data_IF_575038059630
#
_entry.id   IF_575038059630
#
_cell.length_a   1.000
_cell.length_b   1.000
_cell.length_c   1.000
_cell.angle_alpha   90.00
_cell.angle_beta   90.00
_cell.angle_gamma   90.00
#
_symmetry.space_group_name_H-M   'P 1'
#
loop_
_entity.id
_entity.type
_entity.pdbx_description
1 polymer ?
#
# COMPACT_ATOMS: atom_id res chain seq x y z
N UNK A 1 8.30 -30.80 24.45
CA UNK A 1 8.03 -31.46 23.27
C UNK A 1 7.46 -30.27 22.52
N UNK A 2 8.17 -30.24 21.29
CA UNK A 2 7.55 -29.11 20.26
C UNK A 2 6.31 -30.10 19.20
N UNK A 3 5.34 -28.80 19.50
CA UNK A 3 4.19 -29.50 18.58
C UNK A 3 4.03 -28.68 17.44
N UNK A 4 3.66 -30.05 16.23
CA UNK A 4 3.83 -29.54 14.82
C UNK A 4 2.97 -29.39 13.93
N UNK A 5 2.58 -28.82 12.86
CA UNK A 5 1.56 -28.54 12.56
C UNK A 5 2.25 -28.74 11.06
N UNK A 6 1.61 -29.93 10.32
CA UNK A 6 2.16 -30.05 9.00
C UNK A 6 1.00 -29.15 7.96
N UNK A 7 1.10 -29.09 6.66
CA UNK A 7 0.81 -28.19 5.91
C UNK A 7 1.58 -28.68 4.69
N UNK A 8 0.52 -29.32 4.11
CA UNK A 8 0.24 -29.60 2.51
C UNK A 8 -0.49 -28.81 1.87
N UNK A 9 0.16 -29.17 0.35
CA UNK A 9 -0.70 -28.36 -0.52
C UNK A 9 -0.88 -29.02 -2.32
N UNK A 10 -1.73 -28.94 -2.73
CA UNK A 10 -1.53 -29.62 -4.66
C UNK A 10 -2.29 -28.29 -5.34
N UNK A 11 -1.98 -27.70 -6.37
CA UNK A 11 -2.89 -26.93 -7.27
C UNK A 11 -3.26 -28.46 -8.37
N UNK A 12 -3.82 -28.00 -8.75
CA UNK A 12 -4.63 -28.88 -10.28
C UNK A 12 -3.26 -29.51 -11.17
N UNK A 13 -2.67 -28.12 -11.53
CA UNK A 13 -1.38 -27.95 -12.48
C UNK A 13 -0.24 -28.81 -11.84
N UNK A 14 -0.18 -28.67 -10.48
CA UNK A 14 0.92 -29.85 -9.46
C UNK A 14 0.26 -30.98 -9.41
N UNK A 15 -0.98 -31.46 -9.48
CA UNK A 15 -1.51 -32.56 -9.73
C UNK A 15 -0.61 -33.24 -10.89
N UNK A 16 -1.23 -32.44 -12.22
CA UNK A 16 -0.87 -32.58 -13.60
C UNK A 16 1.11 -33.26 -13.65
N UNK A 17 1.27 -32.04 -13.35
CA UNK A 17 3.09 -32.24 -13.58
C UNK A 17 4.20 -33.17 -12.39
N UNK A 18 3.69 -33.11 -11.11
CA UNK A 18 4.66 -33.65 -10.83
C UNK A 18 4.29 -35.44 -9.83
N UNK A 19 2.89 -35.77 -9.88
CA UNK A 19 2.39 -37.16 -8.97
C UNK A 19 2.45 -37.08 -7.75
N UNK A 20 2.90 -36.07 -6.91
CA UNK A 20 2.86 -36.10 -5.70
C UNK A 20 1.57 -35.91 -5.24
N UNK A 21 0.98 -36.76 -4.94
CA UNK A 21 -0.01 -36.90 -4.26
C UNK A 21 -0.14 -35.91 -2.39
N UNK A 22 -1.37 -35.68 -2.10
CA UNK A 22 -1.76 -35.36 -1.08
C UNK A 22 -0.56 -36.02 0.31
N UNK A 23 -1.25 -37.08 -0.19
CA UNK A 23 -0.51 -38.45 1.09
C UNK A 23 0.48 -38.85 1.02
N UNK A 24 1.40 -38.56 -0.31
CA UNK A 24 2.69 -38.92 -0.56
C UNK A 24 3.27 -38.07 0.26
N UNK A 25 3.37 -37.11 0.07
CA UNK A 25 3.47 -35.65 0.76
C UNK A 25 3.45 -35.63 2.59
N UNK A 26 2.33 -36.15 2.99
CA UNK A 26 1.97 -36.23 4.36
C UNK A 26 2.81 -37.52 4.73
N UNK A 27 2.87 -38.54 4.23
CA UNK A 27 3.53 -39.65 4.85
C UNK A 27 4.47 -39.69 4.84
N UNK A 28 5.82 -39.07 4.19
CA UNK A 28 6.79 -38.30 4.38
C UNK A 28 7.14 -37.37 5.77
N UNK A 29 6.05 -36.16 5.64
CA UNK A 29 6.36 -35.21 6.41
C UNK A 29 5.80 -35.77 8.02
N UNK A 30 4.91 -36.68 8.11
CA UNK A 30 4.91 -37.59 9.38
C UNK A 30 6.27 -38.52 9.72
N UNK A 31 6.58 -39.36 8.73
CA UNK A 31 7.85 -40.20 9.07
C UNK A 31 9.24 -39.20 9.20
N UNK A 32 9.22 -37.45 8.74
CA UNK A 32 10.17 -36.98 9.23
C UNK A 32 9.97 -36.35 10.58
N UNK A 33 8.75 -36.46 11.27
CA UNK A 33 8.60 -36.07 12.49
C UNK A 33 8.93 -37.13 13.22
N UNK A 34 8.59 -38.30 12.75
CA UNK A 34 9.04 -39.19 13.75
C UNK A 34 10.07 -40.02 13.96
N UNK A 35 11.23 -39.43 13.23
CA UNK A 35 12.52 -39.46 13.26
C UNK A 35 13.08 -38.10 14.16
N UNK A 36 12.55 -37.19 14.21
CA UNK A 36 12.72 -36.00 15.06
C UNK A 36 12.79 -36.21 16.85
N UNK A 37 13.32 -36.70 17.84
CA UNK A 37 13.12 -36.75 18.75
C UNK A 37 12.35 -35.67 19.69
N UNK A 38 11.16 -35.90 20.49
CA UNK A 38 10.44 -34.48 21.37
C UNK A 38 9.79 -33.57 19.75
N UNK A 39 9.66 -34.17 18.80
CA UNK A 39 7.96 -33.53 17.95
C UNK A 39 6.63 -34.46 18.12
N UNK A 40 5.92 -33.92 18.18
CA UNK A 40 4.31 -34.33 17.99
C UNK A 40 3.40 -33.33 17.11
N UNK A 41 3.01 -33.96 16.05
CA UNK A 41 2.38 -33.57 15.23
C UNK A 41 0.61 -33.77 15.42
N UNK A 42 0.22 -32.58 15.87
CA UNK A 42 -0.95 -32.00 16.49
C UNK A 42 -1.71 -31.89 15.40
N UNK A 43 -1.37 -31.34 14.21
CA UNK A 43 -2.96 -31.74 13.28
C UNK A 43 -1.85 -31.54 11.72
N UNK A 44 -2.72 -32.16 11.09
CA UNK A 44 -2.45 -32.04 9.53
C UNK A 44 -3.95 -30.98 8.46
N UNK A 45 -2.74 -30.14 7.84
CA UNK A 45 -3.39 -28.83 7.32
C UNK A 45 -3.45 -29.32 5.55
N UNK A 46 -4.46 -29.51 4.67
CA UNK A 46 -4.44 -29.85 3.74
C UNK A 46 -5.56 -28.85 2.21
N UNK A 47 -4.80 -28.40 1.91
CA UNK A 47 -5.28 -27.69 0.62
C UNK A 47 -5.21 -28.27 -0.47
N UNK A 48 -6.13 -28.55 -1.14
CA UNK A 48 -6.39 -29.64 -2.71
C UNK A 48 -6.66 -28.40 -3.82
N UNK A 49 -5.98 -28.17 -4.72
CA UNK A 49 -6.83 -27.26 -5.78
C UNK A 49 -6.60 -26.37 -5.40
N UNK A 50 -5.82 -25.69 -4.51
CA UNK A 50 -5.66 -24.26 -3.62
C UNK A 50 -3.89 -23.96 -4.77
N UNK A 51 -3.58 -22.72 -5.27
CA UNK A 51 -2.43 -22.10 -5.65
C UNK A 51 -1.60 -21.68 -4.37
N UNK A 52 -0.20 -21.56 -5.03
CA UNK A 52 1.20 -21.36 -4.00
C UNK A 52 1.07 -19.34 -4.07
N UNK A 53 0.21 -18.98 -4.89
CA UNK A 53 0.39 -17.42 -5.31
C UNK A 53 -0.21 -16.22 -4.10
N UNK A 54 -1.48 -17.38 -3.18
CA UNK A 54 -2.03 -16.06 -2.43
C UNK A 54 -2.56 -17.03 -1.31
N UNK A 55 -2.68 -16.51 -0.11
CA UNK A 55 -3.59 -16.70 1.02
C UNK A 55 -4.93 -17.55 1.41
N UNK A 56 -5.75 -17.11 0.65
CA UNK A 56 -6.96 -17.34 0.36
C UNK A 56 -7.26 -18.95 0.84
N UNK A 57 -6.77 -19.70 0.83
CA UNK A 57 -6.77 -21.29 1.23
C UNK A 57 -7.43 -21.41 2.40
N UNK A 58 -8.31 -22.52 2.97
CA UNK A 58 -9.07 -22.68 3.90
C UNK A 58 -8.51 -23.08 4.66
N UNK A 59 -7.20 -24.19 4.97
CA UNK A 59 -7.12 -25.04 5.34
C UNK A 59 -5.47 -24.02 5.98
N UNK A 60 -4.57 -23.42 4.91
CA UNK A 60 -3.97 -22.61 5.71
C UNK A 60 -4.04 -21.12 6.49
N UNK A 61 -5.77 -20.55 6.40
CA UNK A 61 -6.27 -19.83 7.20
C UNK A 61 -6.44 -20.78 8.45
N UNK A 62 -7.11 -21.86 8.54
CA UNK A 62 -7.82 -22.70 9.80
C UNK A 62 -6.12 -22.92 10.28
N UNK A 63 -5.31 -23.25 9.53
CA UNK A 63 -3.86 -23.45 10.40
C UNK A 63 -3.58 -21.98 11.12
N UNK A 64 -3.79 -21.08 11.03
CA UNK A 64 -3.33 -19.50 11.39
C UNK A 64 -4.31 -19.48 12.75
N UNK A 65 -5.66 -19.04 12.72
CA UNK A 65 -6.77 -19.38 13.65
C UNK A 65 -6.22 -20.49 14.73
N UNK A 66 -5.51 -21.35 14.50
CA UNK A 66 -5.44 -22.34 15.35
C UNK A 66 -4.06 -22.40 16.03
N UNK A 67 -3.37 -21.02 15.74
CA UNK A 67 -1.88 -21.07 15.88
C UNK A 67 -1.46 -21.44 17.32
N UNK A 68 -2.58 -21.18 18.41
CA UNK A 68 -1.97 -21.71 19.86
C UNK A 68 -2.00 -23.06 20.17
N UNK A 69 -2.21 -23.87 18.85
CA UNK A 69 -2.00 -25.14 19.41
C UNK A 69 -1.05 -25.89 18.65
N UNK A 70 -0.07 -25.25 17.92
CA UNK A 70 0.87 -25.48 17.72
C UNK A 70 2.56 -24.62 18.09
N UNK A 71 3.74 -25.05 17.68
CA UNK A 71 4.84 -24.47 17.67
C UNK A 71 5.71 -24.17 16.58
N UNK A 72 5.68 -25.65 15.50
CA UNK A 72 6.14 -25.57 14.38
C UNK A 72 5.70 -25.36 13.03
N UNK A 73 5.40 -25.00 12.44
CA UNK A 73 5.04 -25.22 10.82
C UNK A 73 6.54 -26.06 10.12
N UNK A 74 5.37 -28.07 9.52
CA UNK A 74 6.39 -28.20 9.15
C UNK A 74 5.93 -28.38 7.52
N UNK A 75 6.58 -28.11 6.58
CA UNK A 75 6.15 -28.48 5.06
C UNK A 75 7.53 -29.22 4.36
N UNK A 76 7.08 -29.46 2.97
CA UNK A 76 7.98 -30.34 2.33
C UNK A 76 9.28 -29.80 1.88
N UNK A 77 8.41 -28.80 1.03
CA UNK A 77 9.63 -27.50 0.29
C UNK A 77 8.88 -25.92 0.84
N UNK A 78 9.73 -25.04 0.60
CA UNK A 78 9.34 -23.61 0.49
C UNK A 78 8.28 -22.90 -0.16
N UNK A 79 8.25 -23.77 -1.31
CA UNK A 79 7.37 -23.73 -2.32
C UNK A 79 5.72 -24.28 -2.41
N UNK A 80 5.76 -25.23 -1.79
CA UNK A 80 4.57 -26.13 -1.27
C UNK A 80 3.64 -24.88 -0.35
N UNK A 81 4.73 -24.24 0.51
CA UNK A 81 3.80 -23.65 0.92
C UNK A 81 3.69 -21.97 0.27
N UNK A 82 4.55 -21.40 0.25
CA UNK A 82 4.29 -19.98 -0.83
C UNK A 82 5.04 -19.66 -1.97
N UNK A 83 4.42 -19.75 -3.09
CA UNK A 83 5.21 -19.43 -4.43
C UNK A 83 5.54 -17.78 -4.43
N UNK A 84 4.89 -17.06 -3.48
CA UNK A 84 5.14 -15.52 -3.90
C UNK A 84 5.96 -15.21 -2.20
N UNK A 85 7.36 -14.14 -3.02
CA UNK A 85 7.99 -14.28 -1.74
C UNK A 85 7.59 -12.95 -0.86
N UNK A 86 6.29 -11.94 -1.14
CA UNK A 86 5.91 -10.99 -0.24
C UNK A 86 5.10 -12.06 0.54
N UNK A 87 4.04 -13.02 0.64
CA UNK A 87 3.36 -13.87 1.27
C UNK A 87 4.26 -14.49 1.84
N UNK A 88 5.75 -15.25 1.70
CA UNK A 88 6.34 -15.86 2.41
C UNK A 88 6.69 -15.41 3.11
N UNK A 89 7.32 -14.04 2.97
CA UNK A 89 7.79 -12.86 4.27
C UNK A 89 6.66 -12.67 5.19
N UNK A 90 5.41 -12.29 4.70
CA UNK A 90 4.67 -11.88 5.74
C UNK A 90 4.07 -13.05 6.48
N UNK A 91 3.84 -14.28 6.00
CA UNK A 91 3.89 -15.38 6.88
C UNK A 91 4.99 -15.57 8.22
N UNK A 92 5.98 -15.57 7.47
CA UNK A 92 7.11 -15.72 8.64
C UNK A 92 7.45 -14.42 9.24
N UNK A 93 6.94 -12.95 9.19
CA UNK A 93 6.96 -12.30 10.51
C UNK A 93 5.70 -12.41 11.15
N UNK A 94 4.31 -13.13 10.52
CA UNK A 94 3.44 -13.26 11.73
C UNK A 94 4.05 -14.20 12.35
N UNK A 95 4.55 -15.59 11.99
CA UNK A 95 5.35 -16.46 12.94
C UNK A 95 6.21 -15.93 14.09
N UNK A 96 7.46 -14.61 13.76
CA UNK A 96 8.53 -14.34 14.88
C UNK A 96 7.60 -13.66 15.66
N UNK A 97 6.30 -12.99 15.15
CA UNK A 97 5.59 -11.87 16.07
C UNK A 97 5.14 -12.97 17.49
N UNK A 98 4.83 -14.22 17.10
CA UNK A 98 4.06 -15.35 17.89
C UNK A 98 5.04 -16.05 17.90
N UNK A 99 6.13 -16.17 18.15
CA UNK A 99 6.56 -16.76 18.90
C UNK A 99 6.74 -18.51 18.18
N UNK A 100 6.76 -18.74 16.68
CA UNK A 100 6.43 -19.56 16.29
C UNK A 100 7.15 -19.91 15.17
N UNK A 101 7.73 -20.94 14.60
CA UNK A 101 9.05 -21.62 14.03
C UNK A 101 8.49 -22.04 12.58
N UNK A 102 9.68 -22.47 11.79
CA UNK A 102 9.14 -22.71 10.19
C UNK A 102 10.21 -24.06 10.06
N UNK A 103 9.65 -24.90 9.51
CA UNK A 103 10.75 -25.87 8.79
C UNK A 103 10.40 -26.50 7.62
N UNK A 104 11.02 -26.47 6.63
CA UNK A 104 10.96 -27.32 5.72
C UNK A 104 11.99 -28.69 5.18
N UNK A 105 11.46 -29.77 5.24
CA UNK A 105 12.28 -31.10 5.21
C UNK A 105 13.23 -31.24 4.17
N UNK A 106 12.82 -30.93 2.81
CA UNK A 106 13.96 -30.73 1.39
C UNK A 106 14.85 -29.69 1.39
N UNK A 107 14.56 -28.53 1.50
CA UNK A 107 15.13 -27.25 1.61
C UNK A 107 16.32 -27.45 2.92
N UNK A 108 15.96 -28.26 3.74
CA UNK A 108 16.65 -28.16 5.48
C UNK A 108 16.74 -26.71 5.86
N UNK A 109 15.96 -25.85 5.40
CA UNK A 109 15.22 -24.44 6.09
C UNK A 109 14.70 -24.73 7.78
N UNK A 110 15.45 -24.40 8.60
CA UNK A 110 14.17 -24.40 9.72
C UNK A 110 15.15 -22.86 10.55
N UNK A 111 14.55 -22.51 10.63
CA UNK A 111 14.38 -20.63 11.80
C UNK A 111 14.78 -20.62 12.99
N UNK A 112 14.74 -22.10 13.85
CA UNK A 112 15.11 -22.14 14.49
C UNK A 112 17.26 -22.26 14.68
N UNK A 113 17.85 -22.31 13.62
CA UNK A 113 18.83 -22.52 13.20
C UNK A 113 19.49 -21.06 13.04
N UNK A 114 20.62 -20.73 13.38
CA UNK A 114 21.55 -19.42 12.96
C UNK A 114 21.45 -19.55 11.23
N UNK A 115 21.58 -20.29 10.60
CA UNK A 115 21.64 -20.24 9.15
C UNK A 115 20.30 -20.25 8.39
N UNK A 116 19.11 -20.30 9.19
CA UNK A 116 17.94 -20.20 8.79
C UNK A 116 17.48 -19.39 9.48
N UNK A 117 17.99 -18.18 10.00
CA UNK A 117 17.67 -16.52 10.12
C UNK A 117 17.90 -15.80 9.74
N UNK A 118 19.39 -16.31 9.23
CA UNK A 118 21.00 -15.26 8.27
C UNK A 118 19.85 -15.34 6.50
N UNK A 119 19.16 -16.68 6.19
CA UNK A 119 18.64 -16.76 5.00
C UNK A 119 17.13 -15.74 5.04
N UNK A 120 16.75 -15.94 6.15
CA UNK A 120 15.20 -15.17 6.21
C UNK A 120 15.65 -13.72 6.48
N UNK A 121 16.96 -13.35 6.98
CA UNK A 121 17.07 -11.43 6.72
C UNK A 121 17.41 -10.87 5.55
N UNK A 122 18.07 -12.06 4.99
CA UNK A 122 18.59 -11.42 3.12
C UNK A 122 17.09 -11.72 2.51
N UNK A 123 15.76 -12.40 2.21
CA UNK A 123 14.59 -12.58 1.96
C UNK A 123 13.64 -11.29 2.22
N UNK A 124 13.74 -10.95 3.65
CA UNK A 124 13.24 -9.80 4.07
C UNK A 124 13.92 -8.38 3.60
N UNK A 125 15.33 -8.06 3.35
CA UNK A 125 16.26 -7.05 2.24
C UNK A 125 15.69 -7.43 1.18
N UNK A 126 15.55 -8.46 0.38
CA UNK A 126 15.09 -8.61 -1.02
C UNK A 126 13.59 -7.85 -1.08
N UNK A 127 12.41 -8.16 0.09
CA UNK A 127 11.15 -8.04 -0.28
C UNK A 127 11.46 -6.09 -0.26
N UNK A 128 12.06 -5.48 1.07
CA UNK A 128 11.77 -4.24 1.01
C UNK A 128 12.98 -3.77 -0.41
N UNK A 129 13.72 -3.82 -0.68
CA UNK A 129 14.18 -3.59 -2.15
C UNK A 129 13.37 -3.54 -3.00
N UNK A 130 12.39 -4.62 -3.35
CA UNK A 130 11.28 -4.57 -4.63
C UNK A 130 10.63 -3.70 -4.44
N UNK A 131 10.13 -3.51 -3.28
CA UNK A 131 8.78 -2.43 -2.57
C UNK A 131 9.52 -1.07 -2.86
N UNK A 132 10.89 -0.32 -2.65
CA UNK A 132 11.96 0.61 -3.20
C UNK A 132 11.73 0.85 -4.43
N UNK A 133 11.53 -0.31 -5.14
CA UNK A 133 12.53 -0.04 -6.52
C UNK A 133 10.56 -0.28 -7.13
N UNK A 134 9.67 -0.40 -6.93
CA UNK A 134 8.29 0.18 -7.42
C UNK A 134 7.84 0.90 -6.82
N UNK A 135 8.54 1.73 -6.03
CA UNK A 135 8.43 3.49 -5.53
C UNK A 135 9.33 4.22 -6.45
N UNK A 136 10.32 4.13 -6.58
CA UNK A 136 11.39 4.77 -7.07
C UNK A 136 10.55 4.49 -9.17
N UNK A 137 10.12 3.40 -9.44
CA UNK A 137 9.51 3.80 -10.81
C UNK A 137 7.46 4.72 -11.14
N UNK A 138 7.24 4.56 -9.86
CA UNK A 138 6.08 5.49 -9.52
C UNK A 138 6.36 6.45 -9.73
N UNK A 139 7.49 7.17 -8.56
CA UNK A 139 7.94 8.40 -8.55
C UNK A 139 8.46 9.16 -10.03
N UNK A 140 9.05 8.42 -10.87
CA UNK A 140 9.66 8.40 -12.20
C UNK A 140 8.46 8.66 -13.03
N UNK A 141 7.18 7.64 -12.86
CA UNK A 141 5.66 7.48 -14.04
C UNK A 141 5.13 8.80 -13.25
N UNK A 142 5.28 9.55 -12.28
CA UNK A 142 4.63 10.37 -12.02
C UNK A 142 5.24 12.05 -12.28
N UNK A 143 6.72 11.89 -12.14
CA UNK A 143 7.28 12.75 -12.54
C UNK A 143 7.19 13.08 -14.03
N UNK A 144 6.94 12.06 -14.83
CA UNK A 144 7.06 12.52 -16.23
C UNK A 144 5.16 12.91 -16.41
N UNK A 145 4.17 12.59 -16.04
CA UNK A 145 3.13 12.60 -15.69
C UNK A 145 3.14 13.92 -15.21
N UNK A 146 3.33 14.65 -14.50
CA UNK A 146 3.85 16.57 -14.15
C UNK A 146 4.59 17.32 -15.13
N UNK A 147 5.51 16.55 -15.66
CA UNK A 147 6.16 17.28 -17.05
C UNK A 147 5.11 17.54 -18.31
N UNK A 148 4.24 16.73 -18.67
CA UNK A 148 3.31 16.46 -19.63
C UNK A 148 1.95 17.40 -19.31
N UNK A 149 1.83 17.84 -18.02
CA UNK A 149 0.89 18.43 -17.48
C UNK A 149 -0.29 17.74 -17.09
N UNK A 150 -0.84 16.33 -17.24
CA UNK A 150 -1.79 15.50 -17.68
C UNK A 150 -2.29 15.14 -16.37
N UNK A 151 -3.25 15.77 -16.02
CA UNK A 151 -4.32 15.50 -14.60
C UNK A 151 -3.23 15.65 -13.52
N UNK A 152 -4.16 15.15 -12.20
CA UNK A 152 -4.27 15.28 -11.01
C UNK A 152 -3.09 14.27 -10.54
N UNK A 153 -2.17 14.54 -9.64
CA UNK A 153 -0.84 13.88 -9.21
C UNK A 153 -1.24 13.16 -8.02
N UNK A 154 -2.34 13.10 -7.82
CA UNK A 154 -3.22 12.09 -6.30
C UNK A 154 -3.76 12.69 -5.50
N UNK A 155 -4.19 14.29 -5.92
CA UNK A 155 -4.27 14.83 -4.58
C UNK A 155 -5.89 15.32 -5.14
N UNK A 156 -7.04 14.99 -3.85
CA UNK A 156 -8.52 15.14 -4.16
C UNK A 156 -8.58 16.57 -5.01
N UNK A 157 -9.84 16.37 -5.25
CA UNK A 157 -10.39 17.75 -6.39
C UNK A 157 -10.18 19.40 -5.36
N UNK A 158 -8.57 20.48 -6.40
CA UNK A 158 -9.36 21.48 -5.26
C UNK A 158 -10.97 22.13 -5.44
N UNK A 159 -11.09 22.94 -5.08
CA UNK A 159 -11.91 23.62 -4.79
C UNK A 159 -12.15 24.62 -6.25
N UNK A 160 -13.05 25.26 -6.69
CA UNK A 160 -13.10 25.44 -8.05
C UNK A 160 -12.99 24.29 -9.52
N UNK A 161 -12.54 23.38 -8.71
CA UNK A 161 -12.53 22.28 -9.87
C UNK A 161 -13.19 20.64 -9.74
N UNK A 162 -13.48 19.86 -10.92
CA UNK A 162 -13.99 19.01 -10.85
C UNK A 162 -13.41 18.07 -11.72
N UNK A 163 -13.12 16.55 -11.78
CA UNK A 163 -13.38 15.54 -12.54
C UNK A 163 -14.47 15.26 -13.41
N UNK A 164 -13.85 15.69 -14.58
CA UNK A 164 -14.78 15.04 -15.71
C UNK A 164 -13.80 14.41 -16.82
N UNK A 165 -14.47 13.20 -17.10
CA UNK A 165 -13.27 12.69 -18.36
C UNK A 165 -11.90 12.41 -17.90
N UNK A 166 -11.57 12.14 -16.78
CA UNK A 166 -9.98 12.24 -16.46
C UNK A 166 -8.86 13.50 -16.14
N UNK A 167 -10.08 14.79 -16.45
CA UNK A 167 -9.24 16.12 -16.37
C UNK A 167 -9.84 16.93 -15.49
N UNK A 168 -9.19 18.12 -14.80
CA UNK A 168 -10.18 18.73 -13.97
C UNK A 168 -10.45 20.10 -15.09
N UNK A 169 -12.14 20.18 -14.59
CA UNK A 169 -12.56 21.08 -15.50
C UNK A 169 -13.18 22.30 -14.20
N UNK A 170 -13.32 23.35 -14.42
CA UNK A 170 -13.31 24.50 -13.84
C UNK A 170 -15.26 24.36 -13.27
N UNK A 171 -15.36 24.79 -11.82
CA UNK A 171 -16.94 25.11 -12.05
C UNK A 171 -17.03 26.68 -11.65
N UNK A 172 -17.85 27.03 -12.54
CA UNK A 172 -17.51 28.05 -12.89
C UNK A 172 -18.00 28.83 -11.23
N UNK A 173 -19.09 28.76 -10.75
CA UNK A 173 -19.69 29.22 -9.60
C UNK A 173 -18.53 29.04 -8.13
N UNK A 174 -17.80 27.76 -8.23
CA UNK A 174 -16.83 27.96 -7.37
C UNK A 174 -15.45 28.55 -7.57
N UNK A 175 -15.46 29.10 -9.01
CA UNK A 175 -14.33 29.25 -9.07
C UNK A 175 -14.39 31.15 -8.91
N UNK A 176 -15.48 31.71 -9.08
CA UNK A 176 -16.23 33.34 -8.57
C UNK A 176 -15.73 33.36 -7.43
N UNK A 177 -15.74 32.39 -6.00
CA UNK A 177 -15.28 32.40 -4.83
C UNK A 177 -14.05 32.69 -5.19
N UNK A 178 -12.85 31.91 -5.61
CA UNK A 178 -11.57 31.73 -5.19
C UNK A 178 -11.40 32.90 -5.84
N UNK A 179 -11.57 33.38 -7.02
CA UNK A 179 -11.51 34.90 -7.57
C UNK A 179 -11.16 35.96 -5.94
N UNK A 180 -12.67 35.71 -5.61
CA UNK A 180 -12.83 36.54 -5.03
C UNK A 180 -11.97 36.40 -2.97
N UNK A 181 -11.42 35.00 -3.26
CA UNK A 181 -10.65 34.92 -1.97
C UNK A 181 -9.56 35.70 -2.23
N UNK A 182 -8.64 35.39 -3.83
CA UNK A 182 -7.59 36.11 -4.25
C UNK A 182 -7.91 37.82 -3.82
N UNK A 183 -9.44 38.16 -4.29
CA UNK A 183 -8.92 39.57 -4.46
C UNK A 183 -9.26 40.59 -2.63
N UNK A 184 -10.17 39.51 -1.71
CA UNK A 184 -9.94 39.87 -0.89
C UNK A 184 -8.81 39.90 0.25
N UNK A 185 -7.66 38.82 -0.08
CA UNK A 185 -6.56 39.01 0.64
C UNK A 185 -5.64 40.10 0.06
N UNK A 186 -5.66 40.27 -1.16
CA UNK A 186 -5.10 41.66 -1.81
C UNK A 186 -5.51 42.76 -1.17
N UNK A 187 -7.19 42.57 -1.29
CA UNK A 187 -7.27 44.16 -0.88
C UNK A 187 -6.82 44.15 1.03
N UNK A 188 -5.98 42.90 1.66
CA UNK A 188 -5.76 43.19 3.26
C UNK A 188 -6.26 42.55 3.99
N UNK A 189 -6.98 41.53 3.62
CA UNK A 189 -7.92 40.82 4.90
C UNK A 189 -7.35 39.48 5.48
N UNK A 190 -7.51 38.74 6.24
CA UNK A 190 -6.24 37.79 6.98
C UNK A 190 -7.21 37.02 6.64
N UNK A 191 -6.14 35.38 5.88
CA UNK A 191 -7.03 34.58 6.12
C UNK A 191 -8.44 33.87 7.06
N UNK A 192 -7.99 34.35 7.78
CA UNK A 192 -9.20 33.99 9.18
C UNK A 192 -10.29 34.52 8.60
N UNK A 193 -10.49 36.47 8.38
CA UNK A 193 -11.44 37.04 8.56
C UNK A 193 -12.21 37.08 6.82
N UNK A 194 -11.37 36.09 5.93
CA UNK A 194 -12.04 35.60 4.53
C UNK A 194 -12.82 34.46 4.92
N UNK A 195 -12.38 33.40 5.57
CA UNK A 195 -12.98 32.44 6.17
C UNK A 195 -14.09 33.05 6.83
N UNK A 196 -14.50 33.24 7.95
CA UNK A 196 -15.38 33.92 8.32
C UNK A 196 -16.45 34.59 7.43
N UNK A 197 -16.23 35.23 6.88
CA UNK A 197 -16.92 36.08 5.87
C UNK A 197 -17.47 35.30 4.88
N UNK A 198 -17.11 34.11 4.16
CA UNK A 198 -17.14 33.01 3.51
C UNK A 198 -17.85 32.55 4.23
N UNK A 199 -18.06 31.95 5.38
CA UNK A 199 -18.97 31.20 6.19
C UNK A 199 -20.32 31.92 6.20
N UNK A 200 -20.11 32.92 6.89
CA UNK A 200 -21.43 34.06 7.39
C UNK A 200 -22.09 34.59 5.60
N UNK A 201 -21.50 34.24 5.02
CA UNK A 201 -22.20 34.68 3.32
C UNK A 201 -23.11 33.24 3.18
N UNK A 202 -22.98 32.42 3.96
CA UNK A 202 -23.78 31.18 3.52
C UNK A 202 -22.74 29.85 2.25
N UNK A 203 -21.91 30.26 2.14
CA UNK A 203 -20.87 30.04 0.97
C UNK A 203 -20.33 28.39 1.46
N UNK A 204 -20.77 27.68 0.49
CA UNK A 204 -20.15 26.09 1.30
C UNK A 204 -18.48 26.19 0.93
N UNK A 205 -18.03 25.28 1.80
CA UNK A 205 -16.50 24.67 1.43
C UNK A 205 -16.59 23.67 0.50
N UNK A 206 -15.84 23.05 0.16
CA UNK A 206 -15.44 21.70 -0.88
C UNK A 206 -16.50 20.52 -0.36
N UNK A 207 -16.31 20.43 1.29
CA UNK A 207 -16.73 19.08 1.46
C UNK A 207 -18.06 19.77 2.33
N UNK A 208 -18.70 20.50 1.87
CA UNK A 208 -19.78 20.94 2.54
C UNK A 208 -19.86 21.58 3.96
N UNK A 209 -18.95 22.18 4.50
CA UNK A 209 -18.78 22.80 6.10
C UNK A 209 -18.21 24.12 5.49
N UNK A 210 -18.05 24.53 7.03
CA UNK A 210 -17.40 25.92 7.26
C UNK A 210 -16.47 26.17 6.58
N UNK A 211 -15.85 27.44 6.47
CA UNK A 211 -14.44 27.73 5.71
C UNK A 211 -13.44 28.01 7.28
N UNK A 212 -12.22 27.48 6.80
CA UNK A 212 -10.90 27.58 7.70
C UNK A 212 -10.06 28.00 7.52
N UNK A 213 -9.31 28.54 7.80
CA UNK A 213 -8.23 29.94 8.00
C UNK A 213 -7.36 28.37 6.16
N UNK A 214 -6.91 27.35 7.03
CA UNK A 214 -6.08 26.39 6.20
C UNK A 214 -6.84 26.10 4.56
N UNK A 215 -8.02 25.86 5.31
CA UNK A 215 -8.62 25.96 3.21
C UNK A 215 -8.08 27.05 2.39
N UNK A 216 -8.26 28.56 3.13
CA UNK A 216 -7.77 29.52 3.05
C UNK A 216 -6.50 29.64 2.29
N UNK A 217 -5.50 28.79 2.87
CA UNK A 217 -4.17 29.06 2.98
C UNK A 217 -3.71 28.23 1.62
N UNK A 218 -4.68 27.28 1.77
CA UNK A 218 -4.67 25.92 0.24
C UNK A 218 -5.08 26.72 -0.65
N UNK A 219 -5.89 27.06 -0.99
CA UNK A 219 -6.59 27.41 -1.75
C UNK A 219 -4.96 28.65 -2.27
N UNK A 220 -5.07 29.84 -1.60
CA UNK A 220 -3.94 30.81 -1.80
C UNK A 220 -2.65 30.43 -2.49
N UNK A 221 -1.98 29.76 -2.21
CA UNK A 221 -0.93 28.80 -2.13
C UNK A 221 -0.96 27.27 -3.15
N UNK A 222 -1.90 27.18 -3.76
CA UNK A 222 -2.24 25.52 -4.60
C UNK A 222 -1.83 26.80 -6.09
N UNK A 223 -0.55 26.20 -6.75
CA UNK A 223 -0.10 27.08 -8.26
C UNK A 223 -1.28 25.99 -9.34
N UNK A 224 -2.12 25.59 -8.76
CA UNK A 224 -2.85 25.05 -9.93
C UNK A 224 -4.22 26.53 -10.07
N UNK A 225 -4.06 27.19 -9.03
CA UNK A 225 -5.07 28.42 -9.47
C UNK A 225 -4.30 29.24 -10.78
N UNK A 226 -3.40 29.15 -10.89
CA UNK A 226 -2.51 29.88 -12.08
C UNK A 226 -2.38 28.83 -13.24
N UNK A 227 -2.61 27.63 -12.95
CA UNK A 227 -2.65 26.83 -13.97
C UNK A 227 -0.74 26.08 -13.72
N UNK A 228 -0.49 25.54 -13.18
CA UNK A 228 1.24 24.72 -12.63
C UNK A 228 0.81 23.85 -11.87
N UNK A 229 0.79 22.52 -11.66
CA UNK A 229 1.20 21.81 -11.27
C UNK A 229 2.60 21.69 -10.14
N UNK A 230 2.32 21.33 -8.69
CA UNK A 230 3.50 21.14 -8.03
C UNK A 230 3.59 19.72 -7.79
N UNK A 231 4.78 18.98 -7.81
CA UNK A 231 5.42 17.49 -7.84
C UNK A 231 6.57 17.39 -7.58
N UNK A 232 7.23 16.96 -6.69
CA UNK A 232 8.62 17.07 -5.90
C UNK A 232 8.75 18.35 -5.42
N UNK A 233 9.85 19.25 -6.11
CA UNK A 233 10.67 20.29 -5.75
C UNK A 233 10.22 21.08 -7.19
N UNK A 234 9.23 20.72 -7.60
CA UNK A 234 9.28 21.85 -9.24
C UNK A 234 7.61 22.00 -9.05
N UNK A 235 7.54 23.15 -9.98
CA UNK A 235 6.22 23.44 -10.60
C UNK A 235 6.21 23.25 -12.17
N UNK A 236 5.23 22.71 -13.00
CA UNK A 236 5.18 21.96 -14.19
C UNK A 236 4.02 22.53 -14.38
N UNK A 237 3.80 22.92 -15.85
CA UNK A 237 2.44 23.95 -16.70
C UNK A 237 2.08 23.01 -16.28
N UNK A 238 0.40 23.04 -16.22
CA UNK A 238 -0.81 22.68 -16.28
C UNK A 238 -1.29 22.50 -17.38
N UNK A 239 -2.39 21.63 -18.11
CA UNK A 239 -3.23 21.87 -18.87
C UNK A 239 -4.29 21.78 -18.52
N UNK A 240 -4.71 21.78 -17.19
CA UNK A 240 -6.33 22.25 -16.37
C UNK A 240 -6.20 24.07 -16.44
N UNK A 241 -7.21 24.64 -16.99
CA UNK A 241 -7.94 25.77 -16.89
C UNK A 241 -7.22 26.62 -15.87
N UNK A 242 -6.04 27.91 -15.76
CA UNK A 242 -6.45 28.75 -14.45
C UNK A 242 -7.43 29.35 -14.36
N UNK A 243 -7.58 29.84 -12.85
CA UNK A 243 -8.66 30.52 -12.22
C UNK A 243 -8.11 32.18 -12.53
N UNK A 244 -6.87 32.19 -11.61
CA UNK A 244 -6.44 33.28 -11.65
C UNK A 244 -5.27 33.64 -12.44
N UNK A 245 -5.16 34.76 -13.20
CA UNK A 245 -3.75 34.78 -13.93
C UNK A 245 -2.36 34.69 -12.86
N UNK A 246 -1.53 34.72 -13.30
CA UNK A 246 -0.01 34.53 -13.19
C UNK A 246 0.60 35.49 -12.20
N UNK A 247 0.00 36.87 -12.51
CA UNK A 247 0.53 38.16 -11.93
C UNK A 247 -0.22 38.43 -10.76
N UNK A 248 -1.73 37.89 -10.71
CA UNK A 248 -2.35 37.86 -9.11
C UNK A 248 -2.20 37.05 -8.20
N UNK A 249 -1.62 35.79 -8.91
CA UNK A 249 -0.87 34.32 -7.87
C UNK A 249 -0.09 35.08 -7.15
N UNK A 250 1.23 35.50 -8.19
CA UNK A 250 2.35 35.88 -7.56
C UNK A 250 2.31 37.22 -6.81
N UNK A 251 1.55 38.34 -6.31
CA UNK A 251 1.40 39.21 -6.15
C UNK A 251 0.65 38.55 -4.16
N UNK A 252 0.21 37.48 -4.06
CA UNK A 252 -0.14 36.50 -2.99
C UNK A 252 1.00 36.28 -2.60
N UNK A 253 1.74 35.53 -3.71
CA UNK A 253 2.91 34.56 -2.96
C UNK A 253 3.76 35.20 -2.47
N UNK A 254 4.12 36.28 -2.89
CA UNK A 254 5.64 37.27 -2.82
C UNK A 254 5.52 37.78 -1.29
N UNK A 255 4.37 38.01 -0.75
CA UNK A 255 4.37 38.14 0.66
C UNK A 255 4.94 37.16 1.51
N UNK A 256 5.80 36.63 1.05
CA UNK A 256 6.63 35.55 1.71
C UNK A 256 8.30 36.18 2.10
N UNK A 257 8.16 37.66 3.20
CA UNK A 257 9.57 37.93 3.40
C UNK A 257 9.26 37.68 5.02
#
# INVERSE_FOLDING_TARGET
>A
MTRVAIYVRVSTEDQAREGYSLDAQEKRLKSYCSLHDGWEVVDVYRDEGYSGTNTGRPEYQRMFEEMDRWDTILVLKMDRIHRNSVHFTEMMDTLRKNGKNFTSMTDKFDTNTAMGRFVMDIMQRMAQLESEQIGERVKVAMTKKAQEGDGPMGSGEPYGYRYARGTLVVIESEAEVVRKIFDLYLAGNSMEDIAVSLTNSNIPSKTGGQWSKQAICRILHNPLYKGYLRWDKGEYKSRTPAIVSEEVYNSVSGNRL
#
